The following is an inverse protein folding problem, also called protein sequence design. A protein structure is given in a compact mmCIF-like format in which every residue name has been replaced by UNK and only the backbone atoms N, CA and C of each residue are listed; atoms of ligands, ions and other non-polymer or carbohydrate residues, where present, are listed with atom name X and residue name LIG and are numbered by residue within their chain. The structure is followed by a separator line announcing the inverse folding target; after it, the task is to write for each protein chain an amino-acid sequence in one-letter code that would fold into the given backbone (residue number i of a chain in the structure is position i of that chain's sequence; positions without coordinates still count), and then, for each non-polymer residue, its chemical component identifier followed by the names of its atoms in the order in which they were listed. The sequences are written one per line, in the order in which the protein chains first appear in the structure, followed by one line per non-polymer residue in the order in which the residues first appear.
data_IF_732628779757
#
_entry.id   IF_732628779757
#
_cell.length_a   1.000
_cell.length_b   1.000
_cell.length_c   1.000
_cell.angle_alpha   90.00
_cell.angle_beta   90.00
_cell.angle_gamma   90.00
#
_symmetry.space_group_name_H-M   'P 1'
#
loop_
_entity.id
_entity.type
_entity.pdbx_description
1 polymer ?
#
# COMPACT_ATOMS: atom_id res chain seq x y z
N UNK A 1 -18.34 17.95 -1.78
CA UNK A 1 -16.97 18.02 -2.01
C UNK A 1 -15.85 16.89 -2.02
N UNK A 2 -15.82 16.29 -2.98
CA UNK A 2 -14.89 14.93 -2.85
C UNK A 2 -13.94 15.10 -2.37
N UNK A 3 -12.87 14.91 -1.79
CA UNK A 3 -11.97 14.68 -0.97
C UNK A 3 -10.95 14.79 -2.65
N UNK A 4 -9.99 15.51 -2.85
CA UNK A 4 -8.94 15.37 -3.88
C UNK A 4 -8.35 14.13 -3.32
N UNK A 5 -8.03 13.00 -4.10
CA UNK A 5 -7.06 11.91 -4.48
C UNK A 5 -5.88 12.34 -4.50
N UNK A 6 -5.39 12.02 -2.91
CA UNK A 6 -3.59 12.16 -3.05
C UNK A 6 -2.56 11.38 -3.89
N UNK A 7 -3.90 10.81 -5.22
CA UNK A 7 -3.10 10.21 -6.12
C UNK A 7 -3.14 10.57 -7.40
N UNK A 8 -3.57 11.73 -7.76
CA UNK A 8 -4.38 12.73 -9.05
C UNK A 8 -2.96 12.81 -9.75
N UNK A 9 -2.96 12.11 -10.76
CA UNK A 9 -1.21 12.63 -11.92
C UNK A 9 -0.35 11.42 -11.76
N UNK A 10 -0.65 10.69 -11.44
CA UNK A 10 0.11 9.29 -11.47
C UNK A 10 -0.64 8.42 -12.61
N UNK A 11 0.12 7.90 -13.12
CA UNK A 11 -0.02 6.63 -14.41
C UNK A 11 -0.87 5.33 -13.76
N UNK A 12 -0.59 5.25 -12.52
CA UNK A 12 -1.81 4.13 -11.79
C UNK A 12 -2.51 4.70 -11.04
N UNK A 13 -3.47 3.65 -11.01
CA UNK A 13 -4.38 4.15 -9.48
C UNK A 13 -4.17 3.86 -8.39
N UNK A 14 -4.76 4.85 -7.66
CA UNK A 14 -4.49 5.23 -6.09
C UNK A 14 -4.70 3.63 -5.37
N UNK A 15 -5.76 2.90 -6.48
CA UNK A 15 -6.25 1.18 -5.67
C UNK A 15 -4.91 0.37 -5.37
N UNK A 16 -3.82 0.59 -6.74
CA UNK A 16 -3.08 -0.68 -7.45
C UNK A 16 -1.70 -0.23 -6.27
N UNK A 17 -1.66 1.07 -6.10
CA UNK A 17 -0.67 1.66 -5.41
C UNK A 17 -0.42 1.06 -4.31
N UNK A 18 -1.68 1.45 -3.40
CA UNK A 18 -2.24 1.06 -1.93
C UNK A 18 -1.97 -0.59 -1.99
N UNK A 19 -2.66 -1.36 -2.51
CA UNK A 19 -2.55 -2.69 -2.98
C UNK A 19 -1.22 -2.96 -2.93
N UNK A 20 -0.36 -2.66 -3.63
CA UNK A 20 1.30 -3.38 -3.70
C UNK A 20 1.69 -2.95 -2.13
N UNK A 21 1.20 -1.98 -1.41
CA UNK A 21 2.24 -1.57 -0.66
C UNK A 21 0.94 -2.35 0.78
N UNK A 22 0.45 -2.58 0.69
CA UNK A 22 -0.64 -3.76 1.58
C UNK A 22 0.48 -4.76 1.36
N UNK A 23 0.34 -5.57 0.80
CA UNK A 23 0.94 -6.72 -0.39
C UNK A 23 2.59 -7.02 0.95
N UNK A 24 3.09 -5.63 0.60
CA UNK A 24 4.79 -5.71 1.05
C UNK A 24 4.21 -5.88 2.83
N UNK A 25 3.85 -5.08 3.35
CA UNK A 25 3.38 -4.99 4.65
C UNK A 25 2.49 -5.82 5.21
N UNK A 26 1.84 -6.28 4.83
CA UNK A 26 0.66 -7.39 5.00
C UNK A 26 1.05 -8.58 4.93
N UNK A 27 1.30 -8.79 4.45
CA UNK A 27 1.92 -10.33 3.41
C UNK A 27 3.26 -10.59 3.28
N UNK A 28 4.07 -9.60 3.72
CA UNK A 28 5.76 -9.73 3.69
C UNK A 28 6.19 -9.99 2.09
N UNK A 29 5.48 -10.17 1.10
CA UNK A 29 5.75 -10.04 -0.01
C UNK A 29 6.79 -9.80 -0.76
N UNK A 30 7.96 -10.09 -1.41
CA UNK A 30 8.91 -9.72 -2.20
C UNK A 30 8.44 -8.88 -2.84
N UNK A 31 9.30 -8.07 -3.41
CA UNK A 31 9.06 -6.39 -4.61
C UNK A 31 8.99 -7.31 -5.77
N UNK A 32 9.82 -8.74 -6.20
CA UNK A 32 9.90 -9.30 -7.32
C UNK A 32 8.05 -10.02 -7.75
N UNK A 33 7.86 -11.03 -6.78
CA UNK A 33 5.91 -11.00 -6.31
C UNK A 33 5.00 -10.00 -6.60
N UNK A 34 5.82 -9.23 -5.59
CA UNK A 34 4.45 -7.48 -5.92
C UNK A 34 4.78 -7.29 -7.51
N UNK A 35 5.53 -7.47 -8.34
CA UNK A 35 5.54 -7.47 -9.56
C UNK A 35 4.81 -8.24 -10.48
N UNK A 36 5.26 -9.38 -10.26
CA UNK A 36 4.34 -10.53 -10.98
C UNK A 36 2.88 -10.47 -10.89
N UNK A 37 2.29 -10.17 -9.47
CA UNK A 37 0.58 -10.16 -9.20
C UNK A 37 0.32 -9.13 -9.72
N UNK A 38 1.20 -7.78 -10.19
CA UNK A 38 1.09 -6.70 -10.46
C UNK A 38 0.47 -7.12 -12.63
N UNK A 39 1.75 -7.72 -12.87
CA UNK A 39 1.46 -8.07 -14.38
C UNK A 39 0.48 -8.68 -14.73
N UNK A 40 -0.18 -10.11 -13.53
CA UNK A 40 -1.13 -10.61 -13.53
C UNK A 40 -2.56 -9.99 -13.89
N UNK A 41 -2.67 -9.14 -13.23
CA UNK A 41 -3.25 -8.32 -13.28
C UNK A 41 -3.65 -6.92 -14.38
N UNK A 42 -2.94 -6.95 -15.40
CA UNK A 42 -2.35 -6.11 -16.26
C UNK A 42 -1.89 -5.06 -16.09
N UNK A 43 -1.29 -4.64 -15.14
CA UNK A 43 -0.10 -3.16 -14.55
C UNK A 43 1.43 -3.90 -14.69
N UNK A 44 1.74 -3.11 -15.60
CA UNK A 44 3.65 -3.11 -15.49
C UNK A 44 4.00 -2.21 -15.08
N UNK A 45 4.24 -2.70 -13.33
CA UNK A 45 4.92 -1.53 -13.00
C UNK A 45 6.54 -2.41 -12.47
N UNK A 46 7.78 -1.64 -12.86
CA UNK A 46 8.70 -2.32 -12.19
C UNK A 46 9.13 -2.47 -10.18
N UNK A 47 10.10 -3.19 -10.11
CA UNK A 47 9.99 -3.55 -8.54
C UNK A 47 10.58 -2.22 -8.07
N UNK A 48 11.43 -1.07 -8.43
CA UNK A 48 11.93 0.07 -8.21
C UNK A 48 10.49 0.84 -7.93
N UNK A 49 9.82 1.31 -8.91
CA UNK A 49 8.39 1.40 -8.79
C UNK A 49 7.26 1.05 -7.48
N UNK A 50 7.54 0.02 -7.02
CA UNK A 50 7.84 -0.78 -5.64
C UNK A 50 7.63 0.03 -4.52
N UNK A 51 9.02 0.12 -4.62
CA UNK A 51 9.81 -0.02 -3.68
C UNK A 51 9.82 0.94 -3.38
N UNK A 52 9.57 2.80 -4.25
CA UNK A 52 9.48 3.66 -4.11
C UNK A 52 8.22 3.97 -3.36
N UNK A 53 7.31 3.52 -3.69
CA UNK A 53 5.74 3.46 -3.39
C UNK A 53 5.91 2.98 -1.54
N UNK A 54 6.42 1.78 -1.42
CA UNK A 54 7.05 1.70 0.11
C UNK A 54 7.52 2.56 0.86
N UNK A 55 8.10 3.32 0.25
CA UNK A 55 9.48 4.48 0.81
C UNK A 55 8.44 5.59 1.08
N UNK A 56 7.93 5.93 0.26
CA UNK A 56 7.06 7.38 0.31
C UNK A 56 5.41 6.89 0.97
N UNK A 57 4.87 5.52 0.76
CA UNK A 57 3.22 5.40 1.30
C UNK A 57 3.39 4.78 2.46
N UNK A 58 4.63 4.34 3.14
CA UNK A 58 5.33 3.19 4.22
C UNK A 58 4.75 3.81 5.66
N UNK A 59 5.11 5.21 5.73
CA UNK A 59 4.57 6.20 6.38
C UNK A 59 3.01 6.34 6.94
N UNK A 60 2.60 6.71 5.98
CA UNK A 60 1.24 7.04 5.39
C UNK A 60 0.58 5.94 6.01
N UNK A 61 1.03 4.71 5.46
CA UNK A 61 0.45 2.99 5.96
C UNK A 61 0.59 2.31 7.38
N UNK A 62 1.37 2.81 8.09
CA UNK A 62 1.89 2.57 8.81
C UNK A 62 1.08 3.00 9.90
N UNK A 63 0.95 4.54 9.89
CA UNK A 63 -0.13 5.36 10.49
C UNK A 63 -1.65 5.17 10.31
N UNK A 64 -1.82 4.73 9.49
CA UNK A 64 -3.34 4.09 8.95
C UNK A 64 -3.43 2.57 9.65
N UNK A 65 -2.75 1.86 9.54
CA UNK A 65 -2.77 0.36 9.96
C UNK A 65 -2.90 0.62 12.00
N UNK A 66 -2.41 1.70 12.41
CA UNK A 66 -2.05 2.02 13.98
C UNK A 66 -3.26 2.70 14.11
N UNK A 67 -3.87 3.54 12.84
CA UNK A 67 -5.18 3.89 13.71
C UNK A 67 -6.31 3.20 13.47
N UNK A 68 -5.91 1.87 12.45
CA UNK A 68 -7.06 0.97 12.24
C UNK A 68 -6.85 -0.64 13.38
N UNK A 69 -6.17 -0.56 14.03
CA UNK A 69 -5.83 -1.06 15.25
C UNK A 69 -6.59 -0.27 16.28
N UNK A 70 -7.91 -0.87 16.44
CA UNK A 70 -9.34 -0.59 17.80
C UNK A 70 -7.58 -0.05 18.69
N UNK A 71 -8.38 0.67 19.61
CA UNK A 71 -7.51 0.69 20.96
C UNK A 71 -7.64 -0.23 21.61
N UNK A 72 -6.69 -1.03 21.98
CA UNK A 72 -6.38 -2.79 22.63
C UNK A 72 -7.79 -1.59 24.23
N UNK A 73 -8.88 -1.92 24.50
CA UNK A 73 -9.31 -1.89 25.39
C UNK A 73 -8.26 -1.85 26.41
N UNK A 74 -8.71 -1.32 27.56
CA UNK A 74 -7.40 -1.67 29.01
C UNK A 74 -7.43 -2.82 29.49
N UNK A 75 -8.40 -3.28 29.30
CA UNK A 75 -8.97 -4.48 30.11
C UNK A 75 -8.83 -5.61 29.66
N UNK A 76 -7.28 -6.11 30.22
CA UNK A 76 -7.55 -7.75 29.96
C UNK A 76 -8.22 -8.53 31.02
N UNK A 77 -9.06 -9.59 30.99
CA UNK A 77 -9.60 -10.06 31.77
C UNK A 77 -8.77 -11.75 32.15
#
# INVERSE_FOLDING_TARGET
MKPKSLYHGHRFPAAIISQAVRWYFRFQLSLRDIEELLFERGVSVSHETIRRWCDKFGATFARRVKAARRKSGRIWH
#
